data_IF_372853139203
#
_entry.id   IF_372853139203
#
_cell.length_a   1.000
_cell.length_b   1.000
_cell.length_c   1.000
_cell.angle_alpha   90.00
_cell.angle_beta   90.00
_cell.angle_gamma   90.00
#
_symmetry.space_group_name_H-M   'P 1'
#
loop_
_entity.id
_entity.type
_entity.pdbx_description
1 polymer ?
#
# COMPACT_ATOMS: atom_id res chain seq x y z
N UNK A 1 -69.07 -41.38 13.17
CA UNK A 1 -68.52 -40.68 12.77
C UNK A 1 -68.92 -39.40 11.88
N UNK A 2 -69.27 -38.30 11.80
CA UNK A 2 -69.72 -37.44 11.30
C UNK A 2 -68.63 -37.11 10.59
N UNK A 3 -68.79 -36.67 9.60
CA UNK A 3 -68.51 -36.39 7.95
C UNK A 3 -67.88 -34.71 8.04
N UNK A 4 -66.61 -34.49 7.97
CA UNK A 4 -66.29 -33.31 8.18
C UNK A 4 -66.69 -32.67 6.92
N UNK A 5 -67.17 -31.43 7.40
CA UNK A 5 -67.44 -30.20 6.14
C UNK A 5 -66.66 -30.49 4.64
N UNK A 6 -66.70 -30.85 3.84
CA UNK A 6 -65.30 -30.28 3.00
C UNK A 6 -65.36 -28.76 3.00
N UNK A 7 -66.24 -27.99 3.51
CA UNK A 7 -65.73 -26.68 3.19
C UNK A 7 -64.42 -26.32 4.34
N UNK A 8 -64.39 -26.64 5.48
CA UNK A 8 -64.14 -26.28 6.72
C UNK A 8 -62.48 -27.15 6.41
N UNK A 9 -62.47 -28.04 5.75
CA UNK A 9 -60.92 -28.64 4.95
C UNK A 9 -60.30 -27.82 4.27
N UNK A 10 -60.97 -26.68 3.18
CA UNK A 10 -60.35 -26.48 2.66
C UNK A 10 -60.16 -25.24 2.83
N UNK A 11 -60.78 -24.82 4.01
CA UNK A 11 -60.23 -23.55 5.13
C UNK A 11 -59.37 -23.75 5.92
N UNK A 12 -59.07 -24.46 6.33
CA UNK A 12 -57.93 -25.23 7.16
C UNK A 12 -56.67 -25.03 6.68
N UNK A 13 -57.13 -25.72 5.46
CA UNK A 13 -55.65 -25.99 3.94
C UNK A 13 -55.28 -24.74 4.18
N UNK A 14 -56.14 -23.44 3.25
CA UNK A 14 -56.08 -21.98 3.16
C UNK A 14 -55.14 -21.56 4.68
N UNK A 15 -55.63 -21.59 5.35
CA UNK A 15 -55.49 -21.19 6.69
C UNK A 15 -53.91 -21.26 7.21
N UNK A 16 -53.57 -22.31 7.07
CA UNK A 16 -52.49 -23.48 7.22
C UNK A 16 -51.26 -23.00 6.21
N UNK A 17 -51.49 -22.39 4.83
CA UNK A 17 -50.76 -22.08 4.07
C UNK A 17 -50.52 -20.85 4.56
N UNK A 18 -51.73 -19.72 4.39
CA UNK A 18 -51.40 -18.49 4.73
C UNK A 18 -50.45 -18.38 6.30
N UNK A 19 -50.81 -18.97 6.79
CA UNK A 19 -49.76 -19.12 8.23
C UNK A 19 -48.51 -19.51 7.81
N UNK A 20 -48.36 -20.16 6.49
CA UNK A 20 -47.02 -20.49 6.68
C UNK A 20 -45.97 -19.79 5.96
N UNK A 21 -47.08 -18.67 4.76
CA UNK A 21 -46.45 -17.54 3.84
C UNK A 21 -46.43 -16.45 4.59
N UNK A 22 -46.70 -16.46 5.95
CA UNK A 22 -46.96 -15.04 7.02
C UNK A 22 -45.62 -15.43 7.47
N UNK A 23 -45.21 -16.49 7.57
CA UNK A 23 -43.94 -16.74 8.38
C UNK A 23 -42.71 -16.90 8.06
N UNK A 24 -42.79 -17.65 6.70
CA UNK A 24 -41.67 -17.29 6.07
C UNK A 24 -41.33 -15.56 5.62
N UNK A 25 -42.48 -14.90 5.41
CA UNK A 25 -41.95 -13.93 4.94
C UNK A 25 -41.79 -12.89 5.94
N UNK A 26 -42.11 -13.13 6.89
CA UNK A 26 -41.26 -12.15 8.42
C UNK A 26 -40.10 -12.47 8.44
N UNK A 27 -40.10 -13.82 8.27
CA UNK A 27 -38.75 -14.07 8.74
C UNK A 27 -37.93 -13.73 7.67
N UNK A 28 -38.04 -13.80 6.14
CA UNK A 28 -37.21 -13.40 4.86
C UNK A 28 -36.95 -11.73 5.35
N UNK A 29 -37.93 -11.39 5.79
CA UNK A 29 -37.69 -9.62 6.19
C UNK A 29 -36.86 -9.40 7.27
N UNK A 30 -37.17 -10.25 8.20
CA UNK A 30 -35.83 -9.86 9.18
C UNK A 30 -34.81 -9.99 9.15
N UNK A 31 -33.75 -11.17 8.03
CA UNK A 31 -33.16 -11.34 7.46
C UNK A 31 -33.02 -10.08 6.52
N UNK A 32 -33.35 -10.09 5.68
CA UNK A 32 -33.09 -8.71 4.67
C UNK A 32 -32.73 -7.38 5.62
N UNK A 33 -33.29 -7.06 6.71
CA UNK A 33 -33.76 -5.66 7.26
C UNK A 33 -32.40 -5.55 8.38
N UNK A 34 -32.07 -7.04 8.89
CA UNK A 34 -30.39 -7.30 9.42
C UNK A 34 -29.79 -7.20 8.64
N UNK A 35 -29.22 -7.52 7.37
CA UNK A 35 -28.38 -7.45 6.32
C UNK A 35 -28.55 -6.53 5.33
N UNK A 36 -29.03 -5.33 5.61
CA UNK A 36 -30.01 -4.90 4.83
C UNK A 36 -28.81 -3.69 4.04
N UNK A 37 -27.73 -3.41 4.94
CA UNK A 37 -26.84 -2.55 4.02
C UNK A 37 -25.72 -3.57 2.98
N UNK A 38 -25.69 -4.94 3.71
CA UNK A 38 -25.01 -5.64 2.49
C UNK A 38 -25.66 -5.99 1.36
N UNK A 39 -27.13 -6.04 1.66
CA UNK A 39 -28.19 -6.46 0.27
C UNK A 39 -28.65 -5.45 -0.65
N UNK A 40 -27.90 -4.09 0.34
CA UNK A 40 -28.13 -2.89 -0.63
C UNK A 40 -26.70 -2.55 -1.74
N UNK A 41 -25.79 -3.14 -0.71
CA UNK A 41 -24.62 -2.91 -1.71
C UNK A 41 -24.23 -4.13 -2.92
N UNK A 42 -25.25 -5.24 -2.18
CA UNK A 42 -25.19 -6.30 -3.47
C UNK A 42 -25.73 -6.05 -4.84
N UNK A 43 -26.81 -5.25 -4.37
CA UNK A 43 -28.07 -5.00 -5.74
C UNK A 43 -27.43 -3.19 -6.24
N UNK A 44 -26.29 -2.59 -5.44
CA UNK A 44 -25.71 -1.66 -6.01
C UNK A 44 -27.53 -0.72 -5.72
N UNK A 45 -28.70 -0.53 -4.68
CA UNK A 45 -29.70 -0.23 -4.28
C UNK A 45 -29.17 0.72 -3.23
N UNK A 46 -29.64 1.96 -3.38
CA UNK A 46 -29.05 3.12 -1.99
C UNK A 46 -30.26 3.24 -0.81
N UNK A 47 -30.09 2.94 0.61
CA UNK A 47 -31.04 2.90 1.55
C UNK A 47 -31.69 4.40 1.44
N UNK A 48 -32.92 4.66 1.01
CA UNK A 48 -33.06 5.95 1.61
C UNK A 48 -33.65 5.96 2.71
N UNK A 49 -33.36 7.27 2.94
CA UNK A 49 -33.95 8.15 3.97
C UNK A 49 -35.41 8.32 3.95
N UNK A 50 -36.43 7.62 4.24
CA UNK A 50 -37.53 8.16 4.12
C UNK A 50 -38.04 9.72 5.40
N UNK A 51 -37.21 9.81 6.19
CA UNK A 51 -37.56 11.19 7.35
C UNK A 51 -36.40 12.04 6.85
N UNK A 52 -36.37 13.08 6.18
CA UNK A 52 -35.80 14.03 6.00
C UNK A 52 -35.44 14.84 7.20
N UNK A 53 -36.05 14.62 8.01
CA UNK A 53 -36.48 15.64 9.24
C UNK A 53 -35.46 15.79 10.21
N UNK A 54 -34.77 14.67 10.00
CA UNK A 54 -33.63 14.41 10.79
C UNK A 54 -32.21 14.09 9.87
N UNK A 55 -32.06 14.14 8.88
CA UNK A 55 -31.13 14.54 8.06
C UNK A 55 -30.61 15.97 8.74
N UNK A 56 -29.24 15.92 9.19
CA UNK A 56 -28.80 17.53 10.07
C UNK A 56 -27.71 17.47 8.72
N UNK A 57 -27.24 16.92 7.98
CA UNK A 57 -26.15 16.84 7.15
C UNK A 57 -26.81 16.60 5.59
N UNK A 58 -26.61 16.89 4.55
CA UNK A 58 -26.96 17.37 3.06
C UNK A 58 -25.66 17.49 2.64
N UNK A 59 -25.43 16.19 1.36
CA UNK A 59 -24.29 16.01 0.48
C UNK A 59 -23.91 17.48 -0.25
N UNK A 60 -23.10 17.67 -0.39
CA UNK A 60 -22.87 19.61 -1.78
C UNK A 60 -22.95 18.58 -2.83
N UNK A 61 -22.95 17.43 -3.11
CA UNK A 61 -22.95 16.72 -4.39
C UNK A 61 -23.74 16.05 -4.66
N UNK A 62 -24.53 16.99 -6.05
CA UNK A 62 -25.83 16.35 -7.02
C UNK A 62 -25.94 14.58 -7.06
N UNK A 63 -24.53 14.38 -7.26
CA UNK A 63 -24.70 12.83 -7.95
C UNK A 63 -23.20 12.15 -7.68
N UNK A 64 -23.35 10.55 -7.23
CA UNK A 64 -22.28 9.47 -7.06
C UNK A 64 -21.08 10.03 -8.06
N UNK A 65 -20.99 10.49 -9.07
CA UNK A 65 -20.22 10.97 -9.84
C UNK A 65 -19.29 12.10 -9.82
N UNK A 66 -20.26 12.74 -9.38
CA UNK A 66 -20.04 14.31 -8.44
C UNK A 66 -19.08 14.04 -7.42
N UNK A 67 -19.39 13.38 -6.25
CA UNK A 67 -18.79 13.09 -5.02
C UNK A 67 -17.47 11.93 -5.30
N UNK A 68 -17.49 11.28 -6.18
CA UNK A 68 -16.28 10.21 -6.98
C UNK A 68 -15.30 11.16 -7.00
N UNK A 69 -15.35 12.06 -8.36
CA UNK A 69 -14.14 12.66 -8.84
C UNK A 69 -13.75 13.89 -7.86
N UNK A 70 -14.52 14.35 -6.88
CA UNK A 70 -14.46 15.27 -5.52
C UNK A 70 -13.18 14.49 -5.08
N UNK A 71 -13.54 12.99 -4.78
CA UNK A 71 -12.75 12.18 -3.60
C UNK A 71 -11.36 12.11 -4.32
N UNK A 72 -11.24 11.89 -5.75
CA UNK A 72 -10.19 11.45 -6.55
C UNK A 72 -9.57 12.43 -6.52
N UNK A 73 -9.95 13.89 -6.65
CA UNK A 73 -9.01 15.02 -6.92
C UNK A 73 -8.72 15.18 -5.35
N UNK A 74 -8.93 15.23 -4.43
CA UNK A 74 -8.86 15.03 -2.78
C UNK A 74 -7.60 14.27 -2.49
N UNK A 75 -7.61 12.78 -2.86
CA UNK A 75 -6.85 11.85 -2.78
C UNK A 75 -5.22 12.38 -3.65
N UNK A 76 -5.51 12.98 -5.03
CA UNK A 76 -4.14 13.03 -5.56
C UNK A 76 -3.70 14.54 -4.78
N UNK A 77 -4.25 15.50 -4.04
CA UNK A 77 -3.87 16.36 -3.27
C UNK A 77 -3.28 15.45 -1.78
N UNK A 78 -3.84 15.24 -1.38
CA UNK A 78 -3.44 14.70 -0.42
C UNK A 78 -1.82 13.90 -0.51
N UNK A 79 -2.07 13.18 -1.89
CA UNK A 79 -0.46 12.36 -2.04
C UNK A 79 0.15 13.55 -2.19
N UNK A 80 -0.09 14.94 -2.89
CA UNK A 80 1.10 15.60 -3.12
C UNK A 80 1.70 16.34 -1.82
N UNK A 81 0.23 16.67 -0.60
CA UNK A 81 1.05 17.45 0.14
C UNK A 81 1.00 16.58 1.41
N UNK A 82 0.84 15.40 1.50
CA UNK A 82 1.61 14.37 2.35
C UNK A 82 2.99 13.99 2.19
N UNK A 83 3.62 14.06 0.94
CA UNK A 83 4.80 13.74 0.45
C UNK A 83 6.02 14.78 1.08
N UNK A 84 6.66 13.83 1.71
CA UNK A 84 7.75 14.39 2.83
C UNK A 84 9.18 14.03 2.37
N UNK A 85 9.63 15.49 1.89
CA UNK A 85 10.81 15.26 1.31
C UNK A 85 12.16 15.04 2.48
N UNK A 86 12.74 14.29 3.05
CA UNK A 86 13.69 13.59 3.78
C UNK A 86 15.18 14.43 3.52
N UNK A 87 15.52 13.68 2.22
CA UNK A 87 16.90 14.36 1.87
C UNK A 87 16.67 14.83 0.11
N UNK A 88 17.20 16.00 -0.23
CA UNK A 88 17.57 16.17 -1.57
C UNK A 88 19.34 16.89 -1.61
N UNK A 89 19.96 16.32 -2.07
CA UNK A 89 21.23 16.40 -2.56
C UNK A 89 21.41 16.34 -3.86
N UNK A 90 22.67 17.07 -4.42
CA UNK A 90 23.09 17.19 -5.97
C UNK A 90 21.58 17.62 -7.11
N UNK A 91 20.99 18.17 -6.66
CA UNK A 91 19.54 18.19 -7.59
C UNK A 91 19.07 17.73 -8.00
N UNK A 92 18.58 16.35 -7.36
CA UNK A 92 17.68 14.99 -7.70
C UNK A 92 16.83 15.68 -7.72
N UNK A 93 15.92 15.88 -6.85
CA UNK A 93 14.39 16.87 -6.84
C UNK A 93 14.67 18.16 -7.40
N UNK A 94 13.34 18.91 -7.82
CA UNK A 94 12.27 17.78 -8.57
C UNK A 94 13.24 16.91 -9.56
N UNK A 95 12.37 15.88 -10.22
CA UNK A 95 12.91 14.94 -10.92
C UNK A 95 12.45 15.91 -12.08
N UNK A 96 13.96 15.50 -13.25
CA UNK A 96 13.97 16.18 -14.81
C UNK A 96 13.18 15.08 -15.24
N UNK A 97 12.34 15.80 -16.12
CA UNK A 97 11.75 14.59 -17.12
C UNK A 97 12.52 13.69 -17.84
N UNK A 98 12.39 12.58 -18.24
CA UNK A 98 13.09 11.31 -18.87
C UNK A 98 12.54 9.87 -19.00
N UNK A 99 14.15 9.18 -18.87
CA UNK A 99 13.42 7.55 -18.61
C UNK A 99 13.98 7.97 -17.07
N UNK A 100 13.12 6.95 -15.87
CA UNK A 100 13.90 6.68 -14.98
C UNK A 100 13.75 4.92 -15.14
N UNK A 101 14.21 4.66 -13.75
CA UNK A 101 14.42 3.18 -14.31
C UNK A 101 14.05 2.90 -12.64
N UNK A 102 12.84 2.14 -11.93
CA UNK A 102 12.59 1.87 -11.30
C UNK A 102 13.01 0.54 -10.80
N UNK A 103 13.67 0.31 -9.06
CA UNK A 103 14.07 -0.30 -8.54
C UNK A 103 13.03 -0.67 -7.53
N UNK A 104 13.54 -1.94 -6.66
CA UNK A 104 13.01 -2.79 -5.42
C UNK A 104 11.20 -2.90 -6.44
N UNK A 105 10.74 -4.20 -5.23
CA UNK A 105 9.65 -4.84 -5.85
C UNK A 105 8.32 -4.09 -5.34
N UNK A 106 8.77 -3.06 -4.17
CA UNK A 106 7.75 -1.92 -3.97
C UNK A 106 7.51 -0.91 -4.80
N UNK A 107 7.70 -0.76 -5.91
CA UNK A 107 8.16 0.04 -7.10
C UNK A 107 6.56 -0.41 -7.52
N UNK A 108 6.72 -1.98 -8.03
CA UNK A 108 5.27 -2.56 -8.77
C UNK A 108 4.64 -3.10 -7.97
N UNK A 109 4.82 -3.33 -6.94
CA UNK A 109 3.80 -3.96 -6.17
C UNK A 109 4.05 -2.94 -4.99
N UNK A 110 3.11 -1.96 -5.00
CA UNK A 110 3.79 -0.83 -3.88
C UNK A 110 2.60 -1.63 -2.51
N UNK A 111 2.67 -1.21 -1.08
CA UNK A 111 2.07 -1.59 0.17
C UNK A 111 1.31 -0.41 -0.23
N UNK A 112 -0.24 -0.70 -0.08
CA UNK A 112 -1.65 0.32 -0.54
C UNK A 112 -2.39 0.47 0.68
N UNK A 113 -2.98 1.15 1.15
CA UNK A 113 -4.21 1.53 2.35
C UNK A 113 -5.54 1.07 1.76
N UNK A 114 -5.62 0.93 0.08
CA UNK A 114 -6.79 0.51 -0.19
C UNK A 114 -6.33 -0.01 -1.48
N UNK A 115 -6.76 -1.53 -1.39
CA UNK A 115 -6.70 -2.13 -2.86
C UNK A 115 -7.67 -3.01 -2.92
N UNK A 116 -8.31 -2.75 -4.49
CA UNK A 116 -9.44 -3.58 -5.01
C UNK A 116 -10.28 -2.62 -5.83
N UNK A 117 -9.46 -1.43 -6.17
CA UNK A 117 -10.00 -0.83 -7.41
C UNK A 117 -9.90 -1.04 -8.98
N UNK A 118 -10.04 -1.60 -10.02
CA UNK A 118 -9.45 -1.61 -11.14
C UNK A 118 -8.86 -0.72 -11.96
N UNK A 119 -9.10 0.66 -11.60
CA UNK A 119 -9.18 1.94 -12.18
C UNK A 119 -7.60 2.50 -11.20
N UNK A 120 -6.88 1.72 -10.32
CA UNK A 120 -6.14 2.14 -9.46
C UNK A 120 -4.52 2.57 -10.54
N UNK A 121 -4.51 3.95 -9.77
CA UNK A 121 -2.88 4.71 -10.79
C UNK A 121 -1.83 4.27 -9.94
N UNK A 122 -0.99 3.03 -9.75
CA UNK A 122 -0.06 2.86 -9.57
C UNK A 122 1.45 4.10 -9.88
N UNK A 123 3.10 3.88 -9.16
CA UNK A 123 3.66 4.55 -9.38
C UNK A 123 4.68 4.84 -10.52
N UNK A 124 4.43 4.06 -11.63
CA UNK A 124 4.60 3.80 -13.27
C UNK A 124 3.64 3.98 -13.81
N UNK A 125 1.83 3.80 -13.45
CA UNK A 125 1.60 4.61 -14.41
C UNK A 125 1.42 6.37 -14.07
N UNK A 126 1.47 6.31 -12.56
CA UNK A 126 1.50 7.97 -12.67
C UNK A 126 2.92 8.77 -13.17
N UNK A 127 3.77 7.87 -13.24
CA UNK A 127 5.10 8.78 -13.93
C UNK A 127 4.99 8.36 -15.28
N UNK A 128 4.18 7.79 -15.85
CA UNK A 128 4.01 7.75 -17.25
C UNK A 128 3.28 9.04 -17.64
N UNK A 129 1.86 8.87 -16.72
CA UNK A 129 0.92 9.95 -16.99
C UNK A 129 1.36 11.31 -16.74
N UNK A 130 2.57 11.74 -16.40
CA UNK A 130 3.20 12.88 -15.87
C UNK A 130 4.45 12.98 -16.97
N UNK A 131 4.57 11.73 -18.24
CA UNK A 131 5.73 12.10 -18.88
C UNK A 131 6.78 11.76 -18.87
N UNK A 132 7.02 10.60 -17.64
CA UNK A 132 8.55 10.27 -17.67
C UNK A 132 8.01 8.85 -18.36
N UNK A 133 8.89 8.23 -18.93
CA UNK A 133 9.68 6.60 -19.63
C UNK A 133 9.94 5.91 -18.81
N UNK A 134 9.22 4.97 -18.48
CA UNK A 134 10.02 4.00 -17.64
C UNK A 134 10.83 3.22 -18.27
N UNK A 135 12.00 2.87 -17.66
CA UNK A 135 13.03 1.84 -18.15
C UNK A 135 13.03 0.87 -18.39
N UNK A 136 12.96 -0.18 -19.82
CA UNK A 136 12.27 -1.21 -20.07
C UNK A 136 12.78 -2.39 -19.42
N UNK A 137 14.44 -2.41 -19.20
CA UNK A 137 15.02 -3.33 -18.50
C UNK A 137 15.09 -3.45 -17.13
N UNK A 138 14.93 -2.23 -16.34
CA UNK A 138 14.59 -2.85 -15.17
C UNK A 138 13.11 -3.36 -14.86
N UNK A 139 11.99 -2.50 -15.51
CA UNK A 139 10.78 -3.05 -15.76
C UNK A 139 10.55 -5.12 -16.10
N UNK A 140 11.43 -5.22 -17.07
CA UNK A 140 11.74 -6.52 -17.70
C UNK A 140 11.79 -7.99 -16.21
N UNK A 141 13.10 -7.19 -15.70
CA UNK A 141 13.99 -7.77 -14.94
C UNK A 141 12.75 -8.02 -13.47
N UNK A 142 12.31 -6.65 -12.97
CA UNK A 142 11.13 -7.32 -11.59
C UNK A 142 10.07 -7.57 -12.41
N UNK A 143 9.24 -7.73 -13.41
CA UNK A 143 8.69 -8.54 -13.76
C UNK A 143 8.44 -9.69 -13.61
N UNK A 144 9.80 -10.43 -14.08
CA UNK A 144 10.11 -12.10 -13.54
C UNK A 144 10.32 -12.03 -12.35
N UNK A 145 11.00 -11.07 -11.66
CA UNK A 145 11.62 -11.67 -10.32
C UNK A 145 9.98 -11.51 -9.59
N UNK A 146 8.84 -10.43 -10.07
CA UNK A 146 7.84 -10.93 -9.41
C UNK A 146 6.71 -12.12 -9.40
N UNK A 147 7.42 -12.89 -10.42
CA UNK A 147 6.67 -14.05 -10.63
C UNK A 147 6.25 -15.21 -9.11
N UNK A 148 7.89 -15.33 -8.77
CA UNK A 148 8.52 -15.34 -7.63
C UNK A 148 8.03 -15.15 -6.16
N UNK A 149 6.92 -15.46 -5.45
CA UNK A 149 6.12 -15.23 -4.25
C UNK A 149 7.44 -14.53 -3.29
N UNK A 150 8.41 -15.13 -2.89
CA UNK A 150 9.54 -14.70 -1.99
C UNK A 150 9.82 -13.25 -2.34
N UNK A 151 9.64 -12.99 -3.61
CA UNK A 151 10.60 -11.43 -3.98
C UNK A 151 8.81 -10.71 -3.97
N UNK A 152 8.15 -10.83 -3.71
CA UNK A 152 6.43 -10.19 -3.98
C UNK A 152 6.64 -9.51 -2.17
N UNK A 153 6.63 -7.78 -2.11
CA UNK A 153 6.64 -7.34 -0.88
C UNK A 153 5.46 -7.64 -0.13
N UNK A 154 5.57 -7.95 1.13
CA UNK A 154 4.44 -7.87 2.19
C UNK A 154 3.29 -6.25 1.94
N UNK A 155 2.00 -6.85 1.53
CA UNK A 155 1.12 -5.58 1.45
C UNK A 155 0.11 -5.69 2.63
N UNK A 156 0.24 -6.26 3.18
CA UNK A 156 -0.57 -6.41 4.60
C UNK A 156 -0.03 -6.06 5.78
N UNK A 157 -0.46 -5.65 6.93
CA UNK A 157 0.17 -5.62 8.18
C UNK A 157 -0.71 -6.98 8.95
N UNK A 158 -0.20 -7.30 9.68
CA UNK A 158 -0.38 -8.60 10.58
C UNK A 158 0.07 -8.51 11.63
N UNK A 159 -0.29 -9.86 12.35
CA UNK A 159 0.90 -10.62 13.54
C UNK A 159 1.95 -10.64 13.14
N UNK A 160 3.21 -10.30 12.78
CA UNK A 160 4.45 -10.49 12.43
C UNK A 160 5.79 -10.74 13.75
N UNK A 161 5.53 -12.24 14.24
CA UNK A 161 6.34 -12.09 15.51
C UNK A 161 7.53 -12.24 14.37
N UNK A 162 7.99 -13.22 13.61
CA UNK A 162 9.03 -13.30 12.42
C UNK A 162 8.57 -12.18 10.91
N UNK A 163 9.57 -11.18 10.68
CA UNK A 163 8.67 -10.50 9.40
C UNK A 163 10.08 -10.84 8.34
N UNK A 164 9.54 -11.71 7.26
CA UNK A 164 10.15 -11.93 6.01
C UNK A 164 10.69 -10.49 4.94
N UNK A 165 11.55 -9.76 5.22
CA UNK A 165 11.84 -8.62 4.26
C UNK A 165 12.04 -9.15 2.44
N UNK A 166 10.59 -9.53 2.15
CA UNK A 166 10.82 -9.64 0.60
C UNK A 166 11.68 -8.86 -0.76
N UNK A 167 12.39 -9.21 -0.47
CA UNK A 167 12.90 -8.08 -1.68
C UNK A 167 14.39 -9.46 -2.51
N UNK A 168 14.47 -9.34 -3.55
CA UNK A 168 15.31 -9.91 -4.49
C UNK A 168 16.68 -9.13 -4.19
N UNK A 169 17.70 -9.99 -4.07
CA UNK A 169 19.11 -9.57 -4.20
C UNK A 169 19.21 -8.96 -5.82
N UNK A 170 20.21 -8.12 -5.96
CA UNK A 170 20.55 -7.85 -6.96
C UNK A 170 21.49 -8.57 -7.62
N UNK A 171 22.12 -9.75 -6.99
CA UNK A 171 22.29 -10.39 -7.86
C UNK A 171 21.52 -11.58 -8.79
N UNK A 172 20.50 -11.71 -8.60
CA UNK A 172 19.49 -11.95 -9.31
C UNK A 172 18.91 -11.64 -10.59
N UNK A 173 19.30 -10.15 -10.72
CA UNK A 173 18.80 -9.28 -11.67
C UNK A 173 20.21 -9.58 -13.18
N UNK A 174 18.84 -10.03 -14.06
CA UNK A 174 19.21 -10.78 -15.07
C UNK A 174 18.56 -10.37 -16.38
N UNK A 175 19.09 -10.07 -17.49
CA UNK A 175 18.10 -9.66 -18.99
C UNK A 175 17.57 -11.71 -19.15
N UNK A 176 16.53 -11.35 -20.61
CA UNK A 176 16.63 -12.88 -21.26
C UNK A 176 17.76 -13.38 -21.80
N UNK A 177 17.85 -14.34 -20.85
CA UNK A 177 19.16 -14.97 -21.67
C UNK A 177 20.71 -14.94 -21.92
N UNK A 178 20.70 -13.85 -20.86
CA UNK A 178 22.21 -13.05 -20.27
C UNK A 178 22.88 -13.37 -18.80
N UNK A 179 23.69 -13.17 -18.84
CA UNK A 179 24.48 -13.26 -17.70
C UNK A 179 24.38 -11.91 -17.02
N UNK A 180 24.44 -11.95 -15.51
CA UNK A 180 23.59 -11.14 -14.72
C UNK A 180 24.84 -9.63 -14.80
N UNK A 181 26.02 -9.77 -15.60
CA UNK A 181 26.63 -8.46 -15.36
C UNK A 181 26.37 -7.09 -16.53
N UNK A 182 25.33 -7.63 -17.39
CA UNK A 182 25.14 -7.14 -18.99
C UNK A 182 23.84 -6.20 -18.54
N UNK A 183 22.80 -6.47 -17.68
CA UNK A 183 21.84 -5.73 -17.37
C UNK A 183 22.26 -4.05 -16.99
N UNK A 184 22.78 -3.90 -16.36
CA UNK A 184 23.56 -2.48 -15.85
C UNK A 184 23.88 -1.46 -17.29
N UNK A 185 24.59 -2.42 -18.68
CA UNK A 185 24.89 -1.89 -19.94
C UNK A 185 23.32 -1.52 -20.67
N UNK A 186 22.40 -2.14 -20.68
CA UNK A 186 21.06 -1.79 -21.29
C UNK A 186 20.05 -0.90 -20.21
N UNK A 187 20.27 -0.72 -19.36
CA UNK A 187 19.51 0.42 -18.39
C UNK A 187 19.78 1.72 -18.79
N UNK A 188 18.98 2.88 -19.53
CA UNK A 188 18.76 4.12 -20.31
C UNK A 188 17.76 5.04 -19.44
N UNK A 189 18.51 4.95 -18.04
CA UNK A 189 18.12 6.04 -17.13
C UNK A 189 19.22 6.90 -16.23
N UNK A 190 19.12 8.20 -16.25
CA UNK A 190 20.23 8.91 -15.65
C UNK A 190 19.68 8.80 -14.06
N UNK A 191 18.68 8.66 -13.58
CA UNK A 191 17.68 8.52 -12.33
C UNK A 191 16.96 7.56 -12.17
N UNK A 192 17.49 6.68 -10.72
CA UNK A 192 17.12 5.52 -10.25
C UNK A 192 16.19 5.80 -9.27
N UNK A 193 14.69 5.00 -9.39
CA UNK A 193 13.88 5.47 -8.21
C UNK A 193 13.56 3.92 -7.43
N UNK A 194 14.15 3.87 -6.27
CA UNK A 194 14.28 3.17 -6.01
C UNK A 194 13.16 3.15 -4.46
N UNK A 195 12.09 2.17 -4.25
CA UNK A 195 11.19 1.85 -3.53
C UNK A 195 10.84 0.73 -2.66
N UNK A 196 11.33 1.60 -1.52
CA UNK A 196 11.31 0.31 0.16
C UNK A 196 9.83 0.26 0.83
N UNK A 197 9.54 -0.74 1.28
CA UNK A 197 7.87 -1.11 1.63
C UNK A 197 8.18 -1.55 2.94
N UNK A 198 7.33 -1.38 4.45
CA UNK A 198 7.24 -1.89 5.45
C UNK A 198 6.12 -1.94 5.73
N UNK A 199 4.96 -3.06 5.61
CA UNK A 199 3.74 -2.92 6.35
C UNK A 199 3.29 -2.75 7.99
N UNK A 200 2.77 -1.36 8.12
CA UNK A 200 2.23 -1.96 9.64
C UNK A 200 1.17 -1.38 10.11
N UNK A 201 0.37 -2.05 11.02
CA UNK A 201 -0.87 -1.46 11.56
C UNK A 201 -1.09 -2.46 13.04
N UNK A 202 -2.13 -2.65 13.12
CA UNK A 202 -2.50 -2.88 14.66
C UNK A 202 -2.13 -4.74 14.48
N UNK A 203 -1.60 -4.86 15.77
CA UNK A 203 -0.87 -6.15 16.09
C UNK A 203 0.65 -5.98 15.45
N UNK A 204 1.00 -5.25 14.88
CA UNK A 204 2.15 -5.64 13.93
C UNK A 204 3.56 -4.74 15.28
N UNK A 205 4.12 -5.88 15.23
CA UNK A 205 5.25 -5.95 16.49
C UNK A 205 6.92 -5.90 15.76
N UNK A 206 7.51 -5.00 15.49
CA UNK A 206 8.67 -4.90 14.88
C UNK A 206 10.17 -5.00 15.92
N UNK A 207 9.98 -6.52 16.74
CA UNK A 207 11.03 -6.96 17.22
C UNK A 207 12.50 -6.68 16.73
N UNK A 208 13.90 -6.56 17.95
CA UNK A 208 14.99 -6.09 17.37
C UNK A 208 15.42 -7.57 17.15
N UNK A 209 16.17 -7.87 15.92
CA UNK A 209 16.39 -9.03 15.67
C UNK A 209 15.59 -10.29 14.93
N UNK A 210 14.77 -9.84 15.25
CA UNK A 210 13.67 -10.76 14.27
C UNK A 210 13.45 -10.82 13.01
N UNK A 211 14.54 -9.56 12.24
CA UNK A 211 14.20 -9.97 10.64
C UNK A 211 14.59 -11.32 9.57
N UNK A 212 13.66 -11.63 8.74
CA UNK A 212 13.82 -12.68 8.39
C UNK A 212 14.51 -12.12 6.20
N UNK A 213 15.12 -13.05 6.13
CA UNK A 213 14.94 -12.85 4.24
C UNK A 213 14.06 -12.91 3.74
N UNK A 214 14.27 -12.93 2.31
CA UNK A 214 13.17 -13.43 1.26
C UNK A 214 12.35 -14.67 2.03
N UNK A 215 13.81 -16.15 2.03
CA UNK A 215 12.93 -16.78 1.89
C UNK A 215 12.55 -17.24 3.69
N UNK A 216 12.21 -16.55 4.61
CA UNK A 216 11.93 -16.89 5.83
C UNK A 216 12.74 -17.42 6.82
N UNK A 217 14.39 -16.87 6.07
CA UNK A 217 15.52 -17.64 7.46
C UNK A 217 15.65 -16.49 8.07
N UNK A 218 15.89 -16.26 9.24
CA UNK A 218 16.32 -15.60 10.48
C UNK A 218 17.65 -15.09 10.10
N UNK A 219 17.87 -13.65 10.08
CA UNK A 219 19.01 -13.05 9.55
C UNK A 219 19.68 -12.54 10.94
N UNK A 220 18.97 -12.47 12.29
CA UNK A 220 19.54 -11.79 13.37
C UNK A 220 19.54 -9.98 13.38
N UNK A 221 18.73 -9.02 12.32
CA UNK A 221 18.89 -8.76 11.96
C UNK A 221 17.42 -7.49 12.56
N UNK A 222 17.54 -6.56 12.56
CA UNK A 222 16.44 -5.16 13.15
C UNK A 222 15.16 -5.31 11.83
N UNK A 223 13.90 -5.79 11.86
CA UNK A 223 13.66 -5.54 10.60
C UNK A 223 12.92 -4.05 10.47
N UNK A 224 13.35 -3.33 11.22
CA UNK A 224 13.49 -1.64 10.44
C UNK A 224 14.66 -1.24 10.04
N UNK A 225 15.66 -1.82 10.25
CA UNK A 225 16.62 -1.80 8.87
C UNK A 225 16.41 -2.12 7.66
N UNK A 226 17.88 -1.22 6.39
CA UNK A 226 17.19 -2.02 5.68
C UNK A 226 18.14 -3.94 5.30
N UNK A 227 17.45 -4.75 5.07
CA UNK A 227 18.21 -5.64 4.77
C UNK A 227 19.33 -6.10 3.77
N UNK A 228 19.76 -6.46 3.77
CA UNK A 228 21.21 -6.95 2.74
C UNK A 228 20.93 -7.25 1.50
N UNK A 229 19.69 -7.41 1.23
CA UNK A 229 19.01 -7.72 -0.14
C UNK A 229 18.77 -6.01 -0.53
N UNK A 230 17.88 -5.46 0.38
CA UNK A 230 17.29 -4.22 0.01
C UNK A 230 18.74 -3.40 -0.34
N UNK A 231 19.98 -3.39 0.45
CA UNK A 231 21.01 -2.70 0.75
C UNK A 231 21.88 -2.85 -0.92
N UNK A 232 21.62 -4.30 -1.38
CA UNK A 232 22.58 -4.51 -2.36
C UNK A 232 21.41 -4.23 -3.86
N UNK A 233 19.85 -3.63 -3.86
CA UNK A 233 19.22 -3.19 -5.01
C UNK A 233 19.70 -1.64 -5.05
N UNK A 234 20.17 -1.13 -3.59
CA UNK A 234 20.56 0.33 -3.94
C UNK A 234 22.09 0.29 -4.40
N UNK A 235 22.97 -0.24 -4.46
CA UNK A 235 24.21 -0.14 -4.50
C UNK A 235 23.75 -0.65 -6.08
N UNK A 236 23.30 -1.96 -6.52
CA UNK A 236 22.55 -1.70 -7.94
C UNK A 236 21.95 -0.49 -8.75
N UNK A 237 21.34 0.19 -8.30
CA UNK A 237 20.87 1.09 -8.84
C UNK A 237 21.92 2.26 -8.43
N UNK A 238 23.11 2.97 -7.98
CA UNK A 238 24.05 3.56 -7.80
C UNK A 238 24.68 3.08 -9.40
N UNK A 239 25.04 1.91 -9.01
CA UNK A 239 26.30 1.37 -10.35
C UNK A 239 25.28 1.80 -11.97
N UNK A 240 24.06 1.66 -11.99
CA UNK A 240 23.30 1.72 -13.29
C UNK A 240 22.75 3.07 -13.46
N UNK A 241 22.76 4.20 -12.65
CA UNK A 241 22.26 5.57 -12.62
C UNK A 241 22.99 6.56 -12.03
N UNK A 242 23.22 7.72 -12.38
CA UNK A 242 24.10 8.49 -11.83
C UNK A 242 23.48 9.63 -10.46
N UNK A 243 21.80 9.23 -10.30
CA UNK A 243 21.73 9.76 -9.20
C UNK A 243 20.28 8.68 -9.24
N UNK A 244 20.43 8.79 -7.69
CA UNK A 244 19.50 7.63 -6.85
C UNK A 244 18.71 8.67 -5.79
N UNK A 245 17.04 8.32 -5.83
CA UNK A 245 15.52 8.68 -5.17
C UNK A 245 15.29 7.54 -4.78
N UNK A 246 15.42 7.39 -2.68
CA UNK A 246 14.90 6.16 -2.27
C UNK A 246 13.34 7.13 -2.30
N UNK A 247 12.37 5.99 -2.19
CA UNK A 247 11.06 6.52 -1.92
C UNK A 247 10.75 5.47 -0.96
N UNK A 248 10.61 6.22 0.36
CA UNK A 248 9.69 5.13 1.50
C UNK A 248 8.24 4.99 1.45
N UNK A 249 7.96 3.85 1.50
CA UNK A 249 6.33 3.39 1.07
C UNK A 249 5.92 2.49 3.04
N UNK A 250 6.06 3.24 3.48
CA UNK A 250 5.70 2.65 4.89
C UNK A 250 4.96 3.23 5.94
N UNK A 251 4.55 2.30 6.42
CA UNK A 251 3.34 3.06 7.66
C UNK A 251 3.73 2.99 9.31
N UNK A 252 5.56 2.73 9.01
CA UNK A 252 6.20 2.66 10.45
C UNK A 252 7.30 3.06 10.22
N UNK A 253 8.29 3.91 10.94
CA UNK A 253 9.56 4.09 10.70
C UNK A 253 10.67 3.13 10.58
N UNK A 254 11.64 3.25 9.22
CA UNK A 254 12.58 2.92 9.08
C UNK A 254 14.04 3.08 9.26
N UNK A 255 14.70 2.65 9.28
CA UNK A 255 16.27 3.05 9.77
C UNK A 255 16.90 3.95 7.90
N UNK A 256 16.90 5.08 8.41
CA UNK A 256 17.71 5.90 7.18
C UNK A 256 19.67 6.22 7.35
N UNK A 257 19.60 5.39 8.22
CA UNK A 257 21.15 5.91 8.41
C UNK A 257 22.13 5.29 6.91
N UNK A 258 21.91 4.08 6.65
CA UNK A 258 22.99 3.45 5.26
C UNK A 258 22.58 4.47 4.19
N UNK A 259 21.20 4.62 4.06
CA UNK A 259 20.50 5.79 3.15
C UNK A 259 21.41 7.29 2.90
N UNK A 260 21.55 7.58 4.19
CA UNK A 260 21.94 9.24 4.58
C UNK A 260 23.63 9.43 4.39
N UNK A 261 24.31 8.51 4.81
CA UNK A 261 25.99 8.43 4.30
C UNK A 261 26.32 7.13 4.50
N UNK A 262 27.63 7.04 4.06
CA UNK A 262 28.44 5.89 3.70
C UNK A 262 28.33 5.31 2.05
N UNK A 263 28.64 4.26 2.19
CA UNK A 263 28.08 3.24 1.11
C UNK A 263 27.42 3.43 -0.02
N UNK A 264 26.37 3.25 0.91
CA UNK A 264 24.82 3.36 0.54
C UNK A 264 24.09 4.55 0.49
N UNK A 265 24.67 5.68 0.50
CA UNK A 265 24.41 7.48 0.76
C UNK A 265 23.39 7.33 -0.95
N UNK A 266 22.48 7.62 -0.58
CA UNK A 266 21.78 8.25 -2.09
C UNK A 266 21.42 9.69 -2.62
N UNK A 267 21.15 10.36 -3.52
CA UNK A 267 20.79 11.42 -3.33
C UNK A 267 19.34 12.50 -2.53
N UNK A 268 18.75 11.41 -3.10
CA UNK A 268 16.93 12.00 -2.49
C UNK A 268 16.78 10.62 -1.93
N UNK A 269 15.42 11.27 -0.59
CA UNK A 269 14.90 10.38 -0.07
C UNK A 269 13.39 11.06 0.53
N UNK A 270 12.66 10.05 0.00
CA UNK A 270 11.20 10.92 0.55
C UNK A 270 10.07 9.94 0.91
N UNK A 271 9.55 10.13 1.59
CA UNK A 271 8.23 9.84 2.36
C UNK A 271 7.00 9.51 1.44
N UNK A 272 6.51 8.63 1.34
CA UNK A 272 5.26 8.51 0.97
C UNK A 272 4.11 8.21 1.35
N UNK A 273 4.35 7.49 2.66
CA UNK A 273 2.92 6.41 3.38
C UNK A 273 2.79 5.38 2.42
N UNK A 274 1.26 5.11 2.68
CA UNK A 274 0.64 3.94 2.26
C UNK A 274 -0.35 4.76 1.08
N UNK A 275 0.19 4.69 0.19
CA UNK A 275 -1.02 5.53 -1.03
C UNK A 275 -2.13 4.84 -0.93
N UNK A 276 -3.33 5.35 -1.39
CA UNK A 276 -4.21 4.85 -1.94
C UNK A 276 -4.11 4.82 -3.20
N UNK A 277 -5.51 4.52 -4.18
CA UNK A 277 -5.64 4.01 -5.56
C UNK A 277 -5.13 5.34 -6.37
N UNK A 278 -5.35 6.54 -6.05
CA UNK A 278 -5.33 8.27 -7.00
C UNK A 278 -4.28 8.57 -5.92
N UNK A 279 -3.46 8.63 -4.95
CA UNK A 279 -2.13 9.32 -4.35
C UNK A 279 -0.74 9.18 -5.12
N UNK A 280 -0.59 7.99 -5.90
CA UNK A 280 0.50 8.07 -6.56
C UNK A 280 0.36 9.19 -7.69
N UNK A 281 -0.62 10.51 -7.93
CA UNK A 281 -0.24 10.86 -8.95
C UNK A 281 -0.14 12.76 -8.19
N UNK A 282 -0.20 12.35 -7.17
CA UNK A 282 -0.18 14.09 -6.67
C UNK A 282 1.18 13.22 -6.08
N UNK A 283 1.84 12.39 -5.52
CA UNK A 283 3.16 12.04 -4.75
C UNK A 283 4.16 12.49 -6.22
N UNK A 284 3.67 11.72 -7.94
CA UNK A 284 4.69 12.22 -8.66
C UNK A 284 4.84 13.71 -8.60
N UNK A 285 3.62 13.91 -9.12
CA UNK A 285 3.49 16.26 -9.39
C UNK A 285 4.24 16.60 -7.84
N UNK A 286 4.36 16.12 -6.25
CA UNK A 286 5.26 16.92 -5.85
C UNK A 286 6.66 16.44 -6.28
N UNK A 287 7.45 15.00 -6.91
CA UNK A 287 8.56 15.15 -7.22
C UNK A 287 8.98 15.13 -8.59
N UNK A 288 8.11 15.63 -9.64
CA UNK A 288 8.17 16.47 -9.93
C UNK A 288 8.11 17.93 -10.25
N UNK A 289 7.83 18.57 -8.95
CA UNK A 289 8.01 19.93 -8.70
C UNK A 289 6.82 20.64 -9.64
N UNK A 290 5.93 20.00 -10.09
CA UNK A 290 4.46 20.41 -10.06
C UNK A 290 3.54 20.93 -8.84
N UNK A 291 4.02 20.38 -7.55
CA UNK A 291 3.51 20.57 -6.60
C UNK A 291 4.58 20.59 -5.39
N UNK A 292 4.62 21.64 -4.73
CA UNK A 292 5.64 21.81 -3.51
C UNK A 292 4.99 21.09 -2.30
N UNK A 293 5.67 19.97 -1.86
CA UNK A 293 5.50 18.91 -1.16
C UNK A 293 5.41 20.10 0.21
N UNK A 294 4.12 19.91 0.68
CA UNK A 294 4.53 20.83 2.44
C UNK A 294 4.25 19.75 4.05
N UNK A 295 4.13 18.47 3.61
CA UNK A 295 3.93 16.98 4.53
C UNK A 295 5.28 17.37 5.47
N UNK A 296 4.90 16.97 6.89
CA UNK A 296 5.76 16.98 7.57
C UNK A 296 5.93 15.33 8.44
N UNK A 297 7.16 14.41 8.97
CA UNK A 297 6.96 13.60 9.61
C UNK A 297 5.96 13.88 10.38
N UNK A 298 4.98 12.41 11.46
CA UNK A 298 4.74 12.27 12.42
C UNK A 298 5.59 11.48 13.43
N UNK A 299 6.48 11.11 12.98
CA UNK A 299 7.64 10.38 13.91
C UNK A 299 8.96 10.69 13.47
N UNK A 300 9.82 10.40 14.48
CA UNK A 300 11.51 10.58 13.90
C UNK A 300 12.30 9.30 13.52
N UNK A 301 12.55 9.72 11.96
CA UNK A 301 13.06 8.63 11.20
C UNK A 301 14.85 8.74 12.47
N UNK A 302 15.05 7.26 12.71
CA UNK A 302 15.99 6.93 13.56
C UNK A 302 17.47 6.51 12.07
N UNK A 303 18.67 6.91 12.72
CA UNK A 303 19.72 6.58 11.42
C UNK A 303 19.91 5.32 11.84
N UNK A 304 19.86 5.01 13.23
CA UNK A 304 19.60 3.30 14.11
C UNK A 304 18.67 3.36 14.96
N UNK A 305 18.17 2.24 14.56
CA UNK A 305 16.64 2.53 15.64
C UNK A 305 17.14 1.59 17.15
N UNK A 306 17.98 0.74 16.94
CA UNK A 306 18.82 0.21 18.63
C UNK A 306 19.05 1.12 19.26
N UNK A 307 19.46 2.46 19.04
CA UNK A 307 19.51 3.57 19.82
C UNK A 307 18.85 4.48 20.50
N UNK A 308 17.36 4.03 20.05
CA UNK A 308 15.96 4.37 20.80
C UNK A 308 16.12 4.10 22.48
N UNK A 309 15.30 4.44 23.48
CA UNK A 309 15.59 3.77 24.68
C UNK A 309 14.32 2.78 24.22
N UNK A 310 12.52 2.85 23.57
CA UNK A 310 11.75 1.52 23.11
C UNK A 310 12.31 1.10 23.16
N UNK A 311 13.45 0.99 21.90
CA UNK A 311 13.66 -0.53 21.45
C UNK A 311 14.61 -0.94 21.97
N UNK A 312 15.88 -0.27 22.78
CA UNK A 312 16.53 -0.76 23.76
C UNK A 312 16.03 -1.93 24.91
N UNK A 313 14.75 -1.45 25.02
CA UNK A 313 14.04 -2.16 26.13
C UNK A 313 12.46 -3.00 25.63
N UNK A 314 12.56 -2.82 24.45
CA UNK A 314 11.94 -3.99 24.12
C UNK A 314 12.05 -4.94 24.71
N UNK A 315 10.56 -5.51 25.07
CA UNK A 315 10.25 -6.99 25.25
C UNK A 315 11.11 -7.27 27.07
N UNK A 316 11.86 -6.53 27.51
CA UNK A 316 12.28 -6.06 28.88
C UNK A 316 11.69 -5.19 29.43
N UNK A 317 10.16 -5.78 30.73
CA UNK A 317 9.74 -4.68 31.37
C UNK A 317 10.64 -4.21 32.31
N UNK A 318 11.13 -3.03 32.12
CA UNK A 318 12.49 -2.40 33.08
C UNK A 318 11.43 -1.35 33.51
N UNK A 319 10.62 -1.63 34.56
CA UNK A 319 10.21 -0.47 35.45
C UNK A 319 11.45 0.66 35.56
N UNK A 320 11.07 1.68 35.11
CA UNK A 320 11.71 3.15 34.67
C UNK A 320 11.48 3.19 36.47
N UNK A 321 12.52 3.16 37.46
CA UNK A 321 12.77 3.38 38.37
C UNK A 321 12.83 5.08 38.51
N UNK A 322 12.51 5.88 38.81
CA UNK A 322 12.24 7.44 38.80
C UNK A 322 13.40 7.54 40.67
#
# INVERSE_FOLDING_TARGET
>A
MKKGNKLTSVWRGLTAVSASLLALSTLGYGIADTWRSNVDAAFGTQSFITNTDDVKYTSTYKTGDEMMNAAKAFAVREGAEGTVIMKNENGVLPLKKGTVALFGGAAYRPYMSAAGNSDQVKLEKALTNAGFTIDSTMKSIYEQLLTHEEYVPNTRAGDYTDFPIREANADKFTTDGGAATTWREQVQADTAIVVFSRPGGEGTTYKPGSAQDAFGKPTGKNPLALSDDELSVVKAAKEACDKVVVLLNTSCTIEIGALKSGEYAVDGIAYIGIPNDYQFTGIVQALSGEVNPTGALADTYATDSTSSPAMMNFGGGVLFRL
#
